data_IF_734910651004
#
_entry.id   IF_734910651004
#
_cell.length_a   1.000
_cell.length_b   1.000
_cell.length_c   1.000
_cell.angle_alpha   90.00
_cell.angle_beta   90.00
_cell.angle_gamma   90.00
#
_symmetry.space_group_name_H-M   'P 1'
#
loop_
_entity.id
_entity.type
_entity.pdbx_description
1 polymer ?
#
# COMPACT_ATOMS: atom_id res chain seq x y z
N UNK A 1 0.64 -10.64 28.01
CA UNK A 1 -0.55 -11.15 27.76
C UNK A 1 0.09 -12.57 27.09
N UNK A 2 -0.59 -13.05 26.69
CA UNK A 2 -0.44 -15.10 25.85
C UNK A 2 0.16 -14.46 24.56
N UNK A 3 1.34 -15.08 24.45
CA UNK A 3 2.40 -14.94 23.26
C UNK A 3 1.72 -15.20 22.33
N UNK A 4 0.80 -15.91 21.41
CA UNK A 4 -0.14 -16.51 20.85
C UNK A 4 -1.05 -15.25 20.00
N UNK A 5 -1.90 -14.31 21.59
CA UNK A 5 -2.49 -13.08 21.21
C UNK A 5 -1.57 -11.85 20.56
N UNK A 6 -0.03 -11.72 21.77
CA UNK A 6 0.59 -11.02 21.25
C UNK A 6 1.14 -10.86 19.58
N UNK A 7 1.17 -12.12 19.25
CA UNK A 7 1.64 -12.10 17.75
C UNK A 7 0.07 -12.07 16.88
N UNK A 8 -0.67 -12.26 17.18
CA UNK A 8 -2.44 -11.71 16.37
C UNK A 8 -2.31 -10.57 16.44
N UNK A 9 -2.04 -9.78 17.47
CA UNK A 9 -2.72 -8.52 17.49
C UNK A 9 -1.16 -7.55 16.66
N UNK A 10 -0.16 -8.25 16.94
CA UNK A 10 0.70 -7.58 16.25
C UNK A 10 1.06 -7.41 14.90
N UNK A 11 0.45 -8.63 14.22
CA UNK A 11 0.58 -9.18 12.98
C UNK A 11 -0.78 -8.16 12.43
N UNK A 12 -2.06 -8.11 13.24
CA UNK A 12 -3.38 -7.31 12.76
C UNK A 12 -3.27 -6.02 12.38
N UNK A 13 -2.51 -5.47 13.40
CA UNK A 13 -1.80 -4.06 13.60
C UNK A 13 -1.28 -3.42 12.50
N UNK A 14 -0.45 -4.12 12.65
CA UNK A 14 0.98 -4.25 11.04
C UNK A 14 0.83 -4.06 9.29
N UNK A 15 -0.20 -5.19 9.60
CA UNK A 15 -1.18 -4.99 8.10
C UNK A 15 -2.13 -3.53 8.11
N UNK A 16 -2.86 -3.30 9.64
CA UNK A 16 -3.63 -2.29 9.29
C UNK A 16 -2.94 -0.67 9.10
N UNK A 17 -2.05 -0.89 9.95
CA UNK A 17 -1.05 0.40 9.42
C UNK A 17 -0.19 0.50 8.26
N UNK A 18 0.18 -0.52 7.58
CA UNK A 18 0.77 -0.87 6.43
C UNK A 18 -0.04 0.00 5.76
N UNK A 19 -1.51 -0.51 5.46
CA UNK A 19 -2.35 0.34 3.99
C UNK A 19 -2.77 0.94 4.31
N UNK A 20 -2.87 1.41 5.78
CA UNK A 20 -3.37 3.19 6.16
C UNK A 20 -2.00 3.82 5.61
N UNK A 21 -0.61 3.57 5.73
CA UNK A 21 0.17 4.73 5.32
C UNK A 21 0.27 4.59 4.02
N UNK A 22 -0.39 3.66 3.35
CA UNK A 22 -0.59 3.91 1.45
C UNK A 22 -1.19 4.78 1.39
N UNK A 23 -2.77 4.81 1.91
CA UNK A 23 -3.51 5.67 2.19
C UNK A 23 -3.64 6.72 2.36
N UNK A 24 -3.14 7.24 3.42
CA UNK A 24 -2.47 8.38 3.70
C UNK A 24 -1.63 8.95 2.81
N UNK A 25 -0.39 8.57 1.93
CA UNK A 25 0.19 8.85 1.06
C UNK A 25 -0.61 9.25 -0.17
N UNK A 26 -1.50 8.45 -0.45
CA UNK A 26 -2.92 8.88 -1.46
C UNK A 26 -3.75 10.04 -1.19
N UNK A 27 -3.74 10.37 -0.08
CA UNK A 27 -4.63 11.62 0.68
C UNK A 27 -3.89 12.50 0.57
N UNK A 28 -2.55 12.32 0.42
CA UNK A 28 -1.32 13.37 1.09
C UNK A 28 -1.01 14.14 -0.42
N UNK A 29 -0.22 13.01 -1.69
CA UNK A 29 -0.51 13.28 -2.63
C UNK A 29 -1.72 14.05 -3.79
N UNK A 30 -3.06 13.83 -3.12
CA UNK A 30 -4.22 14.42 -4.06
C UNK A 30 -4.58 12.76 -5.19
N UNK A 31 -4.02 11.68 -4.96
CA UNK A 31 -4.33 10.81 -5.66
C UNK A 31 -5.57 10.21 -5.56
N UNK A 32 -5.86 10.41 -7.06
CA UNK A 32 -7.59 9.75 -6.59
C UNK A 32 -7.45 8.10 -6.56
N UNK A 33 -7.89 7.38 -5.87
CA UNK A 33 -8.35 6.21 -6.12
C UNK A 33 -10.27 5.75 -6.26
N UNK A 34 -10.44 4.61 -6.87
CA UNK A 34 -11.76 4.65 -7.48
C UNK A 34 -12.64 3.56 -6.59
N UNK A 35 -11.81 2.62 -5.93
CA UNK A 35 -12.33 1.47 -5.05
C UNK A 35 -11.26 1.25 -4.11
N UNK A 36 -11.77 0.39 -3.24
CA UNK A 36 -10.94 -0.20 -2.04
C UNK A 36 -11.32 -2.11 -2.52
N UNK A 37 -10.11 -2.63 -2.75
CA UNK A 37 -10.23 -3.97 -3.41
C UNK A 37 -9.58 -4.71 -1.98
N UNK A 38 -10.26 -6.25 -2.09
CA UNK A 38 -9.75 -7.51 -2.08
C UNK A 38 -8.64 -8.24 -2.92
N UNK A 39 -8.40 -8.62 -2.40
CA UNK A 39 -7.26 -10.08 -3.14
C UNK A 39 -7.74 -11.52 -2.90
N UNK A 40 -8.00 -11.98 -3.96
CA UNK A 40 -7.72 -14.05 -3.59
C UNK A 40 -6.14 -14.07 -2.35
N UNK A 41 -5.11 -13.16 -2.67
CA UNK A 41 -4.54 -13.62 -1.14
C UNK A 41 -4.94 -12.72 -0.05
N UNK A 42 -5.85 -12.26 0.15
CA UNK A 42 -6.79 -11.57 1.37
C UNK A 42 -5.62 -10.09 1.75
N UNK A 43 -5.03 -9.36 0.86
CA UNK A 43 -4.17 -8.42 0.75
C UNK A 43 -5.66 -7.58 0.38
N UNK A 44 -5.56 -6.22 1.24
CA UNK A 44 -6.09 -5.34 0.66
C UNK A 44 -5.52 -4.08 -0.06
N UNK A 45 -6.47 -3.13 -0.66
CA UNK A 45 -5.44 -2.59 -1.76
C UNK A 45 -6.41 -1.39 -2.41
N UNK A 46 -6.05 -0.34 -2.96
CA UNK A 46 -6.73 1.02 -3.67
C UNK A 46 -6.37 0.35 -5.08
N UNK A 47 -7.44 0.49 -5.57
CA UNK A 47 -7.26 0.49 -7.19
C UNK A 47 -7.20 2.53 -7.32
N UNK A 48 -6.02 2.27 -7.98
CA UNK A 48 -5.42 4.53 -8.09
C UNK A 48 -6.12 4.71 -9.37
N UNK A 49 -6.10 5.98 -9.89
CA UNK A 49 -5.42 6.83 -11.18
C UNK A 49 -4.11 6.62 -10.88
N UNK A 50 -3.62 5.73 -12.18
CA UNK A 50 -2.04 5.56 -12.32
C UNK A 50 -1.45 6.85 -13.23
N UNK A 51 -2.70 7.83 -13.93
CA UNK A 51 -1.68 9.12 -14.53
C UNK A 51 -1.62 10.11 -13.53
N UNK A 52 -2.02 10.19 -12.10
CA UNK A 52 -2.10 11.35 -11.30
C UNK A 52 -0.73 11.10 -10.41
N UNK A 53 0.02 9.71 -10.04
CA UNK A 53 0.97 9.47 -9.89
C UNK A 53 2.48 8.64 -10.33
N UNK A 54 2.10 7.72 -11.31
CA UNK A 54 3.38 7.02 -11.98
C UNK A 54 4.46 7.72 -12.50
N UNK A 55 3.79 9.24 -12.90
CA UNK A 55 5.13 9.80 -13.95
C UNK A 55 6.21 10.58 -12.67
N UNK A 56 5.52 10.81 -11.97
CA UNK A 56 6.01 11.51 -10.47
C UNK A 56 6.95 10.81 -10.15
N UNK A 57 8.16 10.55 -10.05
CA UNK A 57 9.21 9.76 -9.27
C UNK A 57 9.20 9.61 -7.70
N UNK A 58 9.06 11.19 -7.00
CA UNK A 58 8.92 11.44 -5.38
C UNK A 58 7.73 10.45 -5.08
N UNK A 59 6.36 10.75 -5.95
CA UNK A 59 4.97 10.20 -5.52
C UNK A 59 5.09 8.39 -5.37
N UNK A 60 5.97 7.74 -6.25
CA UNK A 60 6.11 6.39 -6.55
C UNK A 60 7.18 6.22 -5.61
N UNK A 61 7.80 6.55 -5.09
CA UNK A 61 8.76 6.48 -3.90
C UNK A 61 7.93 6.29 -2.66
N UNK A 62 7.01 7.54 -2.06
CA UNK A 62 6.44 7.47 -0.89
C UNK A 62 5.47 6.32 -1.12
N UNK A 63 4.66 6.20 -1.82
CA UNK A 63 3.72 5.20 -2.23
C UNK A 63 4.20 3.98 -1.92
N UNK A 64 5.43 3.59 -2.46
CA UNK A 64 5.79 2.57 -1.80
C UNK A 64 6.74 1.88 -0.97
N UNK A 65 7.51 2.98 -0.66
CA UNK A 65 8.11 2.93 0.68
C UNK A 65 7.90 3.34 2.00
N UNK A 66 6.76 4.16 1.89
CA UNK A 66 6.68 4.95 3.24
C UNK A 66 6.25 4.41 4.52
N UNK A 67 5.51 3.10 3.63
CA UNK A 67 4.45 1.57 4.77
C UNK A 67 5.82 1.25 5.59
N UNK A 68 7.25 1.34 4.93
CA UNK A 68 8.33 0.78 5.56
C UNK A 68 8.52 1.01 6.54
N UNK A 69 8.61 2.31 7.06
CA UNK A 69 8.65 3.05 8.44
C UNK A 69 8.24 2.25 9.48
N UNK A 70 7.28 1.38 9.05
CA UNK A 70 6.65 0.04 10.66
C UNK A 70 7.41 -0.45 10.92
N UNK A 71 9.02 -0.74 10.07
CA UNK A 71 10.32 -1.88 10.52
C UNK A 71 10.87 -0.98 11.55
N UNK A 72 10.60 0.54 11.93
CA UNK A 72 11.47 0.83 12.73
C UNK A 72 10.94 0.97 14.66
N UNK A 73 9.28 0.32 14.08
CA UNK A 73 9.17 -0.16 15.35
C UNK A 73 9.86 -1.29 16.46
N UNK A 74 10.86 -2.23 15.54
CA UNK A 74 11.98 -2.99 16.19
C UNK A 74 13.09 -2.27 17.23
N UNK A 75 13.38 -1.38 16.79
CA UNK A 75 13.90 -0.58 17.88
C UNK A 75 13.39 0.21 19.31
N UNK A 76 11.86 -0.09 19.78
CA UNK A 76 11.31 0.15 20.75
C UNK A 76 11.59 -0.43 21.58
N UNK A 77 11.36 -1.95 21.33
CA UNK A 77 11.57 -3.17 22.38
C UNK A 77 12.17 -4.63 20.64
N UNK A 78 13.46 -4.93 20.74
CA UNK A 78 13.51 -5.76 20.24
C UNK A 78 13.18 -7.55 20.48
N UNK A 79 12.87 -7.86 22.19
CA UNK A 79 12.73 -8.94 23.21
C UNK A 79 11.04 -9.05 22.69
N UNK A 80 10.20 -7.79 22.69
CA UNK A 80 8.71 -8.28 22.85
C UNK A 80 8.23 -8.87 21.46
N UNK A 81 7.66 -10.12 21.54
CA UNK A 81 7.18 -10.53 20.12
C UNK A 81 6.20 -9.52 19.31
N UNK A 82 5.34 -8.54 20.51
CA UNK A 82 4.28 -7.91 19.31
C UNK A 82 4.87 -7.02 18.55
N UNK A 83 6.31 -6.40 19.01
CA UNK A 83 6.78 -5.01 17.80
C UNK A 83 7.58 -5.97 17.43
N UNK A 84 8.36 -6.88 17.17
CA UNK A 84 9.21 -7.66 16.09
C UNK A 84 7.89 -8.38 15.08
N UNK A 85 6.79 -8.07 15.20
CA UNK A 85 5.91 -8.52 14.23
C UNK A 85 5.52 -7.72 13.18
N UNK A 86 5.63 -6.47 13.33
CA UNK A 86 5.80 -5.53 12.45
C UNK A 86 7.34 -5.36 11.58
N UNK A 87 8.29 -5.07 11.41
CA UNK A 87 9.43 -5.14 10.48
C UNK A 87 9.22 -6.86 10.02
N UNK A 88 8.51 -7.92 10.13
CA UNK A 88 8.11 -9.00 9.74
C UNK A 88 7.24 -8.98 8.76
N UNK A 89 5.80 -8.80 9.29
CA UNK A 89 4.78 -7.92 7.89
C UNK A 89 5.41 -7.23 6.99
N UNK A 90 6.17 -5.54 7.30
CA UNK A 90 6.52 -4.71 6.80
C UNK A 90 7.54 -4.94 5.17
N UNK A 91 8.29 -6.13 6.01
CA UNK A 91 9.33 -6.62 4.85
C UNK A 91 8.23 -7.95 4.33
N UNK A 92 7.86 -8.51 4.55
CA UNK A 92 7.11 -9.39 3.85
C UNK A 92 6.04 -8.88 2.80
N UNK A 93 5.13 -8.14 3.20
CA UNK A 93 3.96 -7.19 2.58
C UNK A 93 5.02 -6.45 1.85
N UNK A 94 5.93 -5.84 2.34
CA UNK A 94 6.65 -5.01 1.26
C UNK A 94 7.50 -5.18 0.23
N UNK A 95 7.38 -6.46 0.01
CA UNK A 95 8.31 -7.14 -0.88
C UNK A 95 7.66 -6.91 -2.25
N UNK A 96 6.22 -6.86 -2.42
CA UNK A 96 5.09 -6.71 -3.41
C UNK A 96 5.22 -4.91 -3.53
N UNK A 97 5.39 -4.28 -2.91
CA UNK A 97 5.56 -2.97 -3.07
C UNK A 97 7.41 -2.68 -3.63
N UNK A 98 8.20 -3.34 -3.42
CA UNK A 98 9.38 -3.16 -3.51
C UNK A 98 9.64 -3.48 -5.25
N UNK A 99 9.16 -4.90 -5.34
CA UNK A 99 9.04 -5.58 -6.67
C UNK A 99 8.34 -4.73 -7.51
N UNK A 100 7.11 -3.72 -7.06
CA UNK A 100 5.87 -2.85 -7.93
C UNK A 100 6.94 -1.44 -8.69
N UNK A 101 7.44 -0.71 -7.50
CA UNK A 101 8.11 0.02 -7.45
C UNK A 101 9.33 -0.13 -8.45
N UNK A 102 10.29 -0.64 -8.53
CA UNK A 102 11.26 -1.37 -9.58
C UNK A 102 10.78 -1.53 -10.75
N UNK A 103 9.38 -2.17 -10.76
CA UNK A 103 9.20 -2.46 -11.85
C UNK A 103 8.56 -1.29 -12.79
N UNK A 104 8.23 -0.17 -12.22
CA UNK A 104 7.66 0.60 -12.34
C UNK A 104 8.88 1.95 -13.08
N UNK A 105 9.54 2.41 -12.06
CA UNK A 105 10.30 3.33 -12.03
C UNK A 105 11.67 2.78 -12.68
N UNK A 106 11.98 1.56 -13.18
CA UNK A 106 13.13 1.59 -14.51
C UNK A 106 12.88 1.96 -15.94
N UNK A 107 11.05 1.96 -15.70
CA UNK A 107 10.53 2.57 -17.07
C UNK A 107 10.86 4.18 -17.13
N UNK A 108 11.14 4.73 -18.56
CA UNK A 108 10.62 5.97 -18.77
C UNK A 108 9.35 6.16 -18.52
N UNK A 109 9.11 8.02 -17.75
CA UNK A 109 7.97 8.31 -17.53
C UNK A 109 7.01 7.75 -18.25
N UNK A 110 7.02 7.79 -19.53
CA UNK A 110 5.75 8.09 -21.02
C UNK A 110 5.11 6.36 -20.92
N UNK A 111 6.13 5.69 -20.88
CA UNK A 111 5.27 4.46 -21.06
C UNK A 111 4.93 4.29 -19.57
N UNK A 112 5.01 4.46 -18.41
CA UNK A 112 4.92 3.83 -16.84
C UNK A 112 3.59 3.85 -16.88
N UNK A 113 2.40 4.80 -17.24
CA UNK A 113 0.71 4.66 -17.54
C UNK A 113 0.14 3.07 -18.12
N UNK A 114 0.87 2.94 -19.04
CA UNK A 114 0.36 1.86 -19.71
C UNK A 114 0.45 0.56 -19.36
N UNK A 115 2.16 0.86 -18.43
CA UNK A 115 2.56 -0.91 -17.75
C UNK A 115 1.68 -0.71 -16.30
N UNK A 116 1.18 0.28 -15.66
CA UNK A 116 0.56 0.50 -14.55
C UNK A 116 -0.76 -0.08 -14.60
N UNK A 117 -1.65 0.50 -15.81
CA UNK A 117 -3.40 -0.32 -16.35
C UNK A 117 -2.70 -1.83 -16.31
N UNK A 118 -1.66 -2.33 -17.48
CA UNK A 118 -1.45 -3.64 -17.74
C UNK A 118 -1.76 -4.44 -16.70
N UNK A 119 -0.63 -3.36 -15.74
CA UNK A 119 -0.64 -4.48 -14.14
C UNK A 119 -1.67 -4.50 -13.61
N UNK A 120 -2.98 -3.59 -13.35
CA UNK A 120 -4.06 -3.19 -12.52
C UNK A 120 -5.17 -4.41 -13.44
N UNK A 121 -4.77 -4.57 -14.60
CA UNK A 121 -5.91 -5.62 -15.52
C UNK A 121 -5.66 -6.98 -14.45
N UNK A 122 -4.08 -7.11 -14.47
CA UNK A 122 -3.87 -8.97 -13.82
C UNK A 122 -4.35 -8.62 -12.53
N UNK A 123 -4.60 -7.96 -11.56
CA UNK A 123 -4.41 -7.48 -10.24
C UNK A 123 -6.52 -7.88 -10.32
N UNK A 124 -7.05 -7.24 -10.96
CA UNK A 124 -8.54 -6.69 -10.88
C UNK A 124 -9.29 -8.71 -11.48
N UNK A 125 -8.48 -9.45 -12.21
CA UNK A 125 -8.55 -10.82 -12.08
C UNK A 125 -8.47 -11.65 -11.00
N UNK A 126 -8.07 -11.25 -10.05
CA UNK A 126 -7.71 -11.63 -8.50
C UNK A 126 -8.25 -10.76 -7.61
N UNK A 127 -9.10 -10.20 -7.65
CA UNK A 127 -10.21 -9.49 -6.87
C UNK A 127 -11.31 -10.43 -6.73
N UNK A 128 -11.43 -10.51 -5.23
CA UNK A 128 -12.67 -11.24 -4.76
C UNK A 128 -14.01 -10.16 -3.94
N UNK A 129 -13.57 -8.73 -3.65
CA UNK A 129 -14.15 -8.42 -3.24
C UNK A 129 -14.22 -6.79 -3.42
N UNK A 130 -14.78 -5.89 -3.75
CA UNK A 130 -14.85 -4.70 -4.55
C UNK A 130 -15.96 -3.52 -4.19
N UNK A 131 -14.94 -2.62 -3.05
CA UNK A 131 -16.02 -1.40 -3.00
C UNK A 131 -15.89 -0.04 -3.65
N UNK A 132 -16.38 0.47 -4.23
CA UNK A 132 -16.40 1.45 -5.16
C UNK A 132 -16.57 2.77 -4.31
N UNK A 133 -15.94 3.75 -4.20
CA UNK A 133 -16.32 4.76 -3.63
C UNK A 133 -16.67 6.22 -4.22
N UNK A 134 -17.64 6.50 -4.34
CA UNK A 134 -18.36 7.27 -4.92
C UNK A 134 -17.40 9.02 -4.57
N UNK A 135 -17.16 9.17 -3.65
CA UNK A 135 -16.73 10.25 -3.05
C UNK A 135 -16.13 11.01 -3.68
N UNK A 136 -15.24 10.88 -4.87
CA UNK A 136 -14.54 11.43 -5.84
C UNK A 136 -14.87 13.21 -6.35
N UNK A 137 -15.89 13.70 -5.71
CA UNK A 137 -16.30 14.99 -6.31
C UNK A 137 -16.30 15.93 -4.45
N UNK A 138 -16.35 15.12 -3.48
CA UNK A 138 -16.14 15.95 -2.39
C UNK A 138 -14.66 16.03 -1.48
N UNK A 139 -13.85 15.35 -1.59
CA UNK A 139 -12.62 15.71 -1.03
C UNK A 139 -11.33 16.66 -2.01
N UNK A 140 -11.84 16.87 -3.22
CA UNK A 140 -11.32 16.81 -4.17
C UNK A 140 -11.18 18.40 -4.47
N UNK A 141 -12.94 18.93 -4.28
CA UNK A 141 -13.37 20.27 -4.91
C UNK A 141 -13.62 21.07 -3.58
N UNK A 142 -12.78 21.09 -2.75
CA UNK A 142 -12.87 22.30 -1.87
C UNK A 142 -11.41 22.64 -2.51
N UNK A 143 -12.35 23.91 -3.17
CA UNK A 143 -11.46 25.24 -3.87
C UNK A 143 -10.66 26.02 -2.16
#
# INVERSE_FOLDING_TARGET
>A
MDPILQFIFGVSLAIVLHELTHLLTLIYYNIPFKAIVLTKWSAIGFLVDNETYVTDNKKLLFLYFLPIVWCLMYFINPSEPFFVMFPVVNIFGGIGDFYSFFRIIIVPPEKRIELANRSDDKVLKKIIWRKDISAHSRFFNGK
#
